data_IF_569597929325
#
_entry.id   IF_569597929325
#
_cell.length_a   1.000
_cell.length_b   1.000
_cell.length_c   1.000
_cell.angle_alpha   90.00
_cell.angle_beta   90.00
_cell.angle_gamma   90.00
#
_symmetry.space_group_name_H-M   'P 1'
#
loop_
_entity.id
_entity.type
_entity.pdbx_description
1 polymer ?
#
# COMPACT_ATOMS: atom_id res chain seq x y z
N UNK A 1 19.09 0.05 5.36
CA UNK A 1 18.12 1.38 5.49
C UNK A 1 16.41 1.48 5.37
N UNK A 2 15.94 1.90 5.68
CA UNK A 2 14.02 2.20 5.60
C UNK A 2 14.14 3.34 5.37
N UNK A 3 12.64 3.45 4.28
CA UNK A 3 12.24 4.12 3.46
C UNK A 3 10.46 3.89 4.16
N UNK A 4 9.78 4.69 4.09
CA UNK A 4 8.08 4.93 4.12
C UNK A 4 7.83 5.21 3.08
N UNK A 5 6.52 4.33 2.29
CA UNK A 5 5.89 5.47 1.38
C UNK A 5 5.30 6.53 2.06
N UNK A 6 4.87 7.14 0.80
CA UNK A 6 4.25 8.32 0.57
C UNK A 6 2.63 8.05 0.52
N UNK A 7 2.37 8.50 1.92
CA UNK A 7 0.90 8.40 2.37
C UNK A 7 0.27 9.92 1.89
N UNK A 8 -0.44 10.04 0.99
CA UNK A 8 -1.25 11.54 0.85
C UNK A 8 -1.90 11.66 1.88
N UNK A 9 -2.53 12.83 2.87
CA UNK A 9 -3.48 13.47 3.11
C UNK A 9 -5.02 12.80 2.91
N UNK A 10 -4.85 13.35 1.63
CA UNK A 10 -6.54 12.52 0.38
C UNK A 10 -6.73 11.12 0.83
N UNK A 11 -5.69 9.72 0.61
CA UNK A 11 -5.61 8.27 1.24
C UNK A 11 -6.48 8.52 2.96
N UNK A 12 -5.89 8.91 3.72
CA UNK A 12 -6.34 9.18 5.09
C UNK A 12 -7.87 9.51 5.34
N UNK A 13 -7.91 11.14 4.49
CA UNK A 13 -9.47 11.49 4.40
C UNK A 13 -10.16 10.30 3.59
N UNK A 14 -10.03 9.76 2.34
CA UNK A 14 -10.75 8.74 1.71
C UNK A 14 -11.14 7.74 3.00
N UNK A 15 -10.19 6.79 3.38
CA UNK A 15 -10.19 5.72 4.45
C UNK A 15 -11.22 6.21 5.52
N UNK A 16 -10.97 7.87 6.41
CA UNK A 16 -11.83 7.83 6.67
C UNK A 16 -13.36 7.92 6.26
N UNK A 17 -14.09 8.37 5.66
CA UNK A 17 -15.11 8.74 5.06
C UNK A 17 -15.98 7.40 4.75
N UNK A 18 -14.96 6.72 4.28
CA UNK A 18 -15.26 4.82 3.84
C UNK A 18 -15.84 4.32 5.09
N UNK A 19 -14.81 4.17 5.95
CA UNK A 19 -15.88 4.05 7.71
C UNK A 19 -16.81 4.53 7.85
N UNK A 20 -16.87 5.62 7.91
CA UNK A 20 -17.40 6.83 8.10
C UNK A 20 -19.54 6.13 7.56
N UNK A 21 -19.04 6.25 6.23
CA UNK A 21 -20.88 5.81 5.37
C UNK A 21 -20.62 4.52 5.72
N UNK A 22 -19.87 3.06 5.81
CA UNK A 22 -19.92 1.80 6.29
C UNK A 22 -20.68 1.76 7.48
N UNK A 23 -20.45 2.66 8.34
CA UNK A 23 -20.78 2.66 9.77
C UNK A 23 -22.48 2.99 9.80
N UNK A 24 -22.90 4.27 9.19
CA UNK A 24 -23.99 4.59 8.33
C UNK A 24 -24.35 3.67 8.41
N UNK A 25 -24.15 3.26 7.12
CA UNK A 25 -24.90 1.98 6.38
C UNK A 25 -25.16 0.50 7.11
N UNK A 26 -24.08 0.35 7.99
CA UNK A 26 -24.50 -0.67 8.63
C UNK A 26 -25.20 -0.82 10.04
N UNK A 27 -25.70 0.97 10.42
CA UNK A 27 -26.06 0.93 11.74
C UNK A 27 -27.63 2.06 11.80
N UNK A 28 -27.53 2.37 10.46
CA UNK A 28 -28.69 3.33 10.12
C UNK A 28 -29.85 2.20 10.52
N UNK A 29 -30.33 1.19 9.65
CA UNK A 29 -31.38 -0.32 9.86
C UNK A 29 -32.16 -0.31 11.26
N UNK A 30 -30.69 -0.06 12.25
CA UNK A 30 -30.86 -0.71 13.23
C UNK A 30 -31.67 0.59 14.40
N UNK A 31 -31.54 1.82 13.78
CA UNK A 31 -32.23 2.94 14.32
C UNK A 31 -34.08 2.51 13.78
N UNK A 32 -34.28 1.91 12.83
CA UNK A 32 -35.51 2.41 11.90
C UNK A 32 -36.28 1.13 12.18
N UNK A 33 -35.69 -0.04 12.51
CA UNK A 33 -36.41 -1.43 13.16
C UNK A 33 -36.45 -1.94 14.32
N UNK A 34 -37.57 -1.84 14.74
CA UNK A 34 -37.39 -2.12 16.61
C UNK A 34 -36.54 -3.40 16.91
N UNK A 35 -36.83 -4.48 15.86
CA UNK A 35 -37.17 -5.97 16.40
C UNK A 35 -35.56 -6.61 15.55
N UNK A 36 -34.48 -6.35 15.55
CA UNK A 36 -33.32 -6.88 15.06
C UNK A 36 -33.31 -8.13 15.90
N UNK A 37 -33.39 -9.34 15.13
CA UNK A 37 -32.63 -10.54 16.38
C UNK A 37 -31.34 -10.57 16.58
N UNK A 38 -31.02 -11.10 17.76
CA UNK A 38 -29.57 -10.77 18.69
C UNK A 38 -28.81 -10.95 17.97
N UNK A 39 -29.16 -12.76 17.05
CA UNK A 39 -27.72 -13.09 16.11
C UNK A 39 -27.54 -12.24 14.71
N UNK A 40 -28.39 -11.63 14.36
CA UNK A 40 -27.93 -10.83 13.24
C UNK A 40 -27.36 -9.11 13.68
N UNK A 41 -27.77 -9.13 14.66
CA UNK A 41 -26.74 -7.92 14.99
C UNK A 41 -25.45 -7.90 15.62
N UNK A 42 -25.13 -9.53 16.19
CA UNK A 42 -23.69 -9.78 16.13
C UNK A 42 -22.75 -10.13 15.07
N UNK A 43 -23.74 -10.67 14.15
CA UNK A 43 -23.02 -10.85 12.46
C UNK A 43 -22.90 -9.24 12.05
N UNK A 44 -23.18 -8.48 12.17
CA UNK A 44 -22.99 -7.04 11.29
C UNK A 44 -22.13 -6.71 12.53
N UNK A 45 -22.31 -6.47 13.45
CA UNK A 45 -21.18 -5.88 14.34
C UNK A 45 -19.89 -6.74 14.06
N UNK A 46 -19.74 -7.95 13.79
CA UNK A 46 -18.76 -8.99 13.52
C UNK A 46 -18.10 -8.29 12.34
N UNK A 47 -18.70 -8.28 11.21
CA UNK A 47 -18.43 -8.06 9.87
C UNK A 47 -17.91 -6.64 10.18
N UNK A 48 -18.41 -5.35 10.38
CA UNK A 48 -18.41 -4.23 10.65
C UNK A 48 -17.15 -3.85 11.21
N UNK A 49 -16.85 -4.76 12.19
CA UNK A 49 -15.31 -4.85 12.90
C UNK A 49 -14.07 -5.45 11.48
N UNK A 50 -14.22 -6.47 11.17
CA UNK A 50 -13.37 -7.04 10.20
C UNK A 50 -13.35 -5.69 8.89
N UNK A 51 -14.21 -5.17 8.80
CA UNK A 51 -13.96 -4.51 7.58
C UNK A 51 -13.35 -3.33 8.13
N UNK A 52 -13.69 -2.86 8.75
CA UNK A 52 -12.96 -1.37 10.04
C UNK A 52 -11.42 -1.66 10.34
N UNK A 53 -11.11 -2.70 11.09
CA UNK A 53 -10.08 -3.17 10.79
C UNK A 53 -9.13 -3.45 9.83
N UNK A 54 -9.73 -4.06 8.50
CA UNK A 54 -9.07 -4.28 7.08
C UNK A 54 -8.40 -2.22 6.41
N UNK A 55 -9.46 -1.61 6.76
CA UNK A 55 -9.60 -0.20 6.44
C UNK A 55 -8.52 0.42 6.91
N UNK A 56 -8.44 0.29 8.16
CA UNK A 56 -7.23 0.68 9.42
C UNK A 56 -5.84 -0.16 8.83
N UNK A 57 -6.05 -1.12 8.67
CA UNK A 57 -4.78 -1.58 8.16
C UNK A 57 -4.19 -1.39 7.04
N UNK A 58 -5.15 -0.72 6.15
CA UNK A 58 -4.44 0.19 4.69
C UNK A 58 -3.68 1.44 5.12
N UNK A 59 -3.77 1.89 6.30
CA UNK A 59 -3.37 2.84 6.83
C UNK A 59 -1.91 2.69 7.47
N UNK A 60 -1.52 1.32 7.85
CA UNK A 60 -0.09 1.15 8.67
C UNK A 60 0.22 0.93 7.02
N UNK A 61 1.18 1.75 6.42
CA UNK A 61 1.36 2.44 5.14
C UNK A 61 2.79 1.77 5.01
N UNK A 62 3.36 1.70 3.55
CA UNK A 62 3.91 0.94 2.95
C UNK A 62 5.63 1.42 3.10
N UNK A 63 6.79 -0.17 3.37
CA UNK A 63 8.21 0.08 4.10
C UNK A 63 8.79 -0.28 3.14
N UNK A 64 10.08 0.21 2.69
CA UNK A 64 10.98 -0.60 1.79
C UNK A 64 12.30 -0.58 3.01
N UNK A 65 12.58 -1.63 3.11
CA UNK A 65 13.61 -2.05 3.77
C UNK A 65 14.80 -2.35 2.86
N UNK A 66 16.09 -1.65 3.09
CA UNK A 66 16.96 -1.90 1.80
C UNK A 66 17.96 -2.96 2.86
N UNK A 67 18.30 -4.24 2.73
CA UNK A 67 19.30 -5.17 3.22
C UNK A 67 20.71 -5.20 2.55
N UNK A 68 21.18 -6.39 2.74
CA UNK A 68 22.44 -6.81 1.82
C UNK A 68 21.80 -7.52 0.43
N UNK A 69 21.51 -8.03 0.16
CA UNK A 69 21.26 -8.65 -0.74
C UNK A 69 19.89 -8.60 -1.99
N UNK A 70 19.22 -7.73 -0.84
CA UNK A 70 17.75 -7.57 -1.49
C UNK A 70 16.31 -6.17 -0.59
N UNK A 71 15.93 -5.24 -1.61
CA UNK A 71 15.31 -4.74 -1.36
C UNK A 71 13.49 -5.75 -1.06
N UNK A 72 13.24 -5.33 0.97
CA UNK A 72 12.49 -5.81 0.97
C UNK A 72 10.70 -4.83 1.44
N UNK A 73 9.61 -5.00 0.29
CA UNK A 73 8.91 -4.19 0.15
C UNK A 73 7.92 -4.63 1.24
N UNK A 74 7.31 -4.16 2.36
CA UNK A 74 6.49 -4.45 2.97
C UNK A 74 5.12 -3.70 3.00
N UNK A 75 4.04 -4.30 2.80
CA UNK A 75 2.59 -3.39 2.43
C UNK A 75 1.54 -4.46 3.25
N UNK A 76 1.32 -3.81 4.30
CA UNK A 76 0.47 -4.56 5.22
C UNK A 76 0.95 -6.06 5.23
N UNK A 77 -0.22 -7.52 4.96
CA UNK A 77 0.40 -8.53 5.79
C UNK A 77 0.90 -9.09 4.43
N UNK A 78 1.30 -7.95 3.24
CA UNK A 78 1.91 -8.95 2.34
C UNK A 78 3.57 -8.35 2.25
N UNK A 79 4.65 -9.17 1.72
CA UNK A 79 5.62 -8.54 1.40
C UNK A 79 6.39 -9.38 0.46
N UNK A 80 7.05 -8.32 0.02
CA UNK A 80 7.74 -8.69 -1.59
C UNK A 80 9.12 -8.55 -1.36
N UNK A 81 9.93 -9.48 -1.81
CA UNK A 81 11.36 -9.66 -1.90
C UNK A 81 11.94 -9.17 -3.22
N UNK A 82 12.53 -8.52 -3.50
CA UNK A 82 13.36 -7.80 -4.90
C UNK A 82 15.04 -7.90 -4.37
N UNK A 83 15.40 -9.36 -5.04
CA UNK A 83 17.24 -9.04 -5.15
C UNK A 83 17.34 -8.27 -5.91
N UNK A 84 18.18 -7.59 -5.82
CA UNK A 84 18.96 -6.42 -6.28
C UNK A 84 19.47 -7.15 -8.05
N UNK A 85 19.88 -7.99 -7.66
CA UNK A 85 20.26 -8.97 -9.16
C UNK A 85 19.31 -9.40 -10.27
N UNK A 86 18.03 -8.93 -9.69
CA UNK A 86 16.91 -9.04 -10.23
C UNK A 86 16.15 -7.72 -11.20
N UNK A 87 16.79 -6.82 -10.44
CA UNK A 87 16.13 -5.09 -11.11
C UNK A 87 16.89 -5.13 -12.02
N UNK A 88 16.53 -4.73 -13.07
CA UNK A 88 16.40 -4.40 -14.21
C UNK A 88 16.30 -3.06 -14.69
N UNK A 89 15.26 -2.45 -14.71
CA UNK A 89 15.00 -1.43 -14.88
C UNK A 89 14.19 -0.47 -13.95
N UNK A 90 15.00 1.07 -13.45
CA UNK A 90 13.96 1.34 -12.68
C UNK A 90 13.60 2.93 -13.45
N UNK A 91 12.05 3.45 -13.57
CA UNK A 91 11.68 4.50 -14.21
C UNK A 91 10.68 5.18 -13.75
N UNK A 92 10.54 6.48 -13.90
CA UNK A 92 9.22 7.04 -13.15
C UNK A 92 8.27 6.96 -14.03
N UNK A 93 6.76 6.49 -12.81
CA UNK A 93 5.54 6.65 -13.63
C UNK A 93 4.62 7.06 -12.90
N UNK A 94 3.26 7.63 -13.59
CA UNK A 94 2.30 8.60 -13.22
C UNK A 94 1.22 7.48 -12.74
N UNK A 95 1.21 5.95 -13.06
CA UNK A 95 0.41 5.52 -13.35
C UNK A 95 -0.15 4.72 -11.95
N UNK A 96 -0.85 4.75 -10.97
CA UNK A 96 -1.57 4.01 -9.96
C UNK A 96 -2.33 2.70 -10.06
N UNK A 97 -2.28 2.10 -11.06
CA UNK A 97 -3.66 0.94 -11.35
C UNK A 97 -2.40 -0.44 -10.98
N UNK A 98 -1.44 -0.54 -10.45
CA UNK A 98 -0.83 -2.10 -10.05
C UNK A 98 0.80 -1.47 -8.98
N UNK A 99 0.49 -2.39 -8.11
CA UNK A 99 1.71 -2.41 -6.88
C UNK A 99 1.69 -1.75 -6.26
N UNK A 100 2.46 -0.95 -5.06
CA UNK A 100 2.30 -1.04 -3.33
C UNK A 100 2.84 0.45 -3.38
N UNK A 101 1.52 1.30 -4.45
CA UNK A 101 1.36 2.71 -4.29
C UNK A 101 0.43 2.81 -3.19
N UNK A 102 0.28 3.53 -2.59
CA UNK A 102 -0.84 4.50 -2.07
C UNK A 102 -1.12 5.72 -2.26
N UNK A 103 0.10 6.05 -2.66
CA UNK A 103 0.29 8.01 -2.78
C UNK A 103 -0.77 8.20 -4.68
N UNK A 104 -1.73 9.42 -4.40
CA UNK A 104 -2.23 9.91 -5.47
C UNK A 104 -1.09 10.63 -6.14
N UNK A 105 -0.06 10.65 -5.26
CA UNK A 105 1.12 11.77 -6.53
C UNK A 105 1.46 11.00 -7.02
N UNK A 106 1.87 11.89 -7.88
CA UNK A 106 2.80 11.74 -9.41
C UNK A 106 4.34 11.30 -9.29
N UNK A 107 4.56 10.88 -8.31
CA UNK A 107 5.65 10.92 -7.67
C UNK A 107 6.32 9.21 -7.72
N UNK A 108 5.72 8.50 -8.40
CA UNK A 108 5.78 7.08 -8.34
C UNK A 108 7.23 6.45 -9.42
N UNK A 109 7.92 5.42 -8.78
CA UNK A 109 9.14 5.05 -9.91
C UNK A 109 8.15 2.98 -10.01
N UNK A 110 8.49 3.03 -10.85
CA UNK A 110 8.31 1.31 -11.27
C UNK A 110 9.70 0.67 -11.49
N UNK A 111 9.71 -0.16 -10.48
CA UNK A 111 10.76 -0.88 -10.51
C UNK A 111 10.65 -2.38 -11.17
N UNK A 112 11.60 -2.72 -12.31
CA UNK A 112 11.46 -3.70 -13.51
C UNK A 112 12.48 -4.98 -12.86
N UNK A 113 11.74 -6.15 -12.77
CA UNK A 113 12.36 -7.19 -11.99
C UNK A 113 12.83 -8.63 -12.44
N UNK A 114 13.00 -9.93 -13.05
CA UNK A 114 12.71 -10.66 -13.51
C UNK A 114 11.92 -11.84 -12.71
N UNK A 115 11.98 -11.43 -11.25
CA UNK A 115 11.01 -12.78 -10.77
C UNK A 115 10.01 -12.16 -10.37
N UNK A 116 9.56 -11.22 -10.87
CA UNK A 116 8.17 -10.38 -10.48
C UNK A 116 6.88 -11.26 -11.50
N UNK A 117 5.65 -11.83 -10.65
CA UNK A 117 4.35 -12.08 -10.86
C UNK A 117 3.86 -11.39 -12.28
N UNK A 118 4.03 -9.89 -12.11
CA UNK A 118 4.21 -8.96 -12.87
C UNK A 118 5.09 -8.21 -13.75
N UNK A 119 6.32 -9.16 -13.51
CA UNK A 119 7.33 -8.42 -14.04
C UNK A 119 8.03 -6.80 -13.98
N UNK A 120 6.89 -5.85 -13.07
CA UNK A 120 7.43 -5.22 -12.58
C UNK A 120 6.64 -5.05 -11.13
N UNK A 121 7.61 -3.45 -10.46
CA UNK A 121 6.47 -3.20 -9.35
C UNK A 121 6.51 -1.86 -8.99
N UNK A 122 5.22 -1.05 -9.18
CA UNK A 122 5.14 0.19 -8.54
C UNK A 122 5.17 0.43 -6.75
N UNK A 123 6.22 1.52 -6.64
CA UNK A 123 6.15 1.73 -5.36
C UNK A 123 6.42 3.53 -5.19
N UNK A 124 6.24 4.15 -4.08
CA UNK A 124 6.26 5.31 -4.23
C UNK A 124 6.85 5.57 -3.20
N UNK A 125 8.05 6.02 -2.73
CA UNK A 125 8.99 6.32 -1.37
C UNK A 125 8.62 7.95 -1.09
N UNK A 126 8.29 8.13 0.26
CA UNK A 126 8.22 9.40 0.54
C UNK A 126 9.38 10.24 0.02
N UNK A 127 11.04 9.66 0.04
CA UNK A 127 12.05 10.24 0.09
C UNK A 127 12.53 9.86 -1.80
N UNK A 128 12.18 9.86 -2.47
CA UNK A 128 12.26 9.45 -3.98
C UNK A 128 13.79 9.00 -3.85
N UNK A 129 14.56 10.61 -4.09
CA UNK A 129 15.65 11.13 -4.48
C UNK A 129 16.92 10.10 -3.71
N UNK A 130 16.80 10.64 -2.55
CA UNK A 130 17.70 9.55 -1.12
C UNK A 130 17.40 8.02 -1.88
N UNK A 131 16.07 7.59 -2.08
CA UNK A 131 15.78 6.15 -2.24
C UNK A 131 16.34 5.56 -3.48
N UNK A 132 16.39 6.73 -4.72
CA UNK A 132 16.84 6.04 -5.62
C UNK A 132 18.81 6.13 -5.52
N UNK A 133 19.15 7.01 -5.34
CA UNK A 133 20.50 7.20 -4.88
C UNK A 133 21.34 5.69 -3.88
N UNK A 134 20.60 5.02 -2.69
CA UNK A 134 20.41 4.26 -2.14
C UNK A 134 20.55 2.96 -3.60
N UNK A 135 18.99 2.62 -4.15
CA UNK A 135 19.18 1.73 -4.93
C UNK A 135 20.14 1.76 -5.57
N UNK A 136 21.06 2.74 -6.27
CA UNK A 136 22.01 2.75 -7.46
C UNK A 136 23.18 2.25 -6.81
N UNK A 137 23.22 2.48 -5.54
CA UNK A 137 24.80 1.41 -4.74
C UNK A 137 24.46 0.38 -4.82
N UNK A 138 23.74 -0.64 -4.68
CA UNK A 138 23.15 -1.64 -4.68
C UNK A 138 22.88 -2.49 -5.86
N UNK A 139 22.49 -1.82 -6.64
CA UNK A 139 22.20 -2.35 -7.91
C UNK A 139 22.93 -1.19 -9.29
N UNK A 140 24.24 -1.56 -9.51
CA UNK A 140 24.94 -0.76 -10.35
C UNK A 140 25.05 -1.04 -11.78
N UNK A 141 24.09 -2.23 -12.28
CA UNK A 141 23.98 -2.45 -12.94
C UNK A 141 22.82 -2.53 -13.58
N UNK A 142 21.53 -2.24 -12.68
CA UNK A 142 19.94 -1.54 -13.42
C UNK A 142 20.12 -0.25 -13.75
N UNK A 143 19.55 -0.07 -15.19
CA UNK A 143 19.27 1.25 -15.87
C UNK A 143 18.44 1.76 -14.84
N UNK A 144 18.61 3.11 -14.40
CA UNK A 144 17.90 4.00 -13.63
C UNK A 144 17.87 5.04 -14.24
N UNK A 145 16.72 5.32 -14.82
CA UNK A 145 15.92 6.45 -15.30
C UNK A 145 15.35 7.60 -14.44
N UNK A 146 15.93 8.99 -14.86
CA UNK A 146 15.35 9.76 -13.56
C UNK A 146 14.29 10.60 -14.40
#
# INVERSE_FOLDING_TARGET
>A
MLFKSKMDRTFRIFISISILIIGISCFFPVFLDEEIPPEAMAILIGVFILIVAFLLWMLFGIQYVFNEEYLLVKGGPFRSQIAYENITKVSPTRDIYTGYRLSTSTDGIEIFYKTGFSGSVKISPKEKELFLSELKKHCPHAKIEF
#
